data_IF_350622685385
#
_entry.id   IF_350622685385
#
_cell.length_a   1.000
_cell.length_b   1.000
_cell.length_c   1.000
_cell.angle_alpha   90.00
_cell.angle_beta   90.00
_cell.angle_gamma   90.00
#
_symmetry.space_group_name_H-M   'P 1'
#
loop_
_entity.id
_entity.type
_entity.pdbx_description
1 polymer ?
#
# COMPACT_ATOMS: atom_id res chain seq x y z
N UNK A 1 4.76 14.63 1.03
CA UNK A 1 3.43 15.43 0.43
C UNK A 1 4.47 15.52 -0.85
N UNK A 2 3.96 14.88 -1.97
CA UNK A 2 4.27 14.97 -3.31
C UNK A 2 3.99 17.04 -4.01
N UNK A 3 4.90 17.42 -4.51
CA UNK A 3 4.57 18.82 -4.95
C UNK A 3 3.60 18.74 -5.69
N UNK A 4 2.42 19.80 -6.29
CA UNK A 4 1.66 19.80 -7.34
C UNK A 4 2.18 19.53 -8.94
N UNK A 5 3.73 19.68 -9.16
CA UNK A 5 4.22 19.38 -10.42
C UNK A 5 4.50 17.97 -10.43
N UNK A 6 4.98 17.31 -9.49
CA UNK A 6 5.55 15.89 -8.81
C UNK A 6 4.53 15.07 -9.50
N UNK A 7 3.00 15.38 -9.08
CA UNK A 7 2.14 14.60 -9.26
C UNK A 7 1.28 15.24 -10.05
N UNK A 8 1.27 16.27 -11.07
CA UNK A 8 1.30 15.89 -12.85
C UNK A 8 2.24 15.68 -13.12
N UNK A 9 3.17 15.32 -13.34
CA UNK A 9 4.51 14.22 -14.02
C UNK A 9 4.30 12.89 -14.09
N UNK A 10 3.67 12.43 -12.66
CA UNK A 10 3.63 10.95 -12.15
C UNK A 10 2.49 10.93 -13.11
N UNK A 11 1.42 11.94 -13.35
CA UNK A 11 -0.23 11.18 -14.03
C UNK A 11 -0.02 11.58 -15.30
N UNK A 12 1.20 12.11 -15.82
CA UNK A 12 1.37 12.34 -17.29
C UNK A 12 2.58 10.79 -17.71
N UNK A 13 3.62 10.52 -16.88
CA UNK A 13 4.09 8.85 -16.76
C UNK A 13 3.31 7.86 -17.10
N UNK A 14 1.85 8.05 -16.16
CA UNK A 14 1.07 6.93 -16.23
C UNK A 14 0.39 7.04 -17.20
N UNK A 15 -0.34 7.98 -18.08
CA UNK A 15 -0.78 8.10 -18.89
C UNK A 15 -0.29 7.72 -20.50
N UNK A 16 1.38 8.04 -20.34
CA UNK A 16 2.15 7.42 -21.25
C UNK A 16 1.86 5.87 -21.48
N UNK A 17 1.68 5.30 -20.49
CA UNK A 17 1.84 3.99 -20.09
C UNK A 17 0.48 3.18 -20.17
N UNK A 18 -0.30 3.98 -20.54
CA UNK A 18 -2.42 3.50 -20.52
C UNK A 18 -2.15 2.54 -21.57
N UNK A 19 -1.80 2.50 -22.83
CA UNK A 19 -1.40 1.22 -23.64
C UNK A 19 -1.29 0.25 -23.43
N UNK A 20 0.36 0.48 -22.61
CA UNK A 20 0.82 -1.12 -22.01
C UNK A 20 -0.13 -1.56 -20.72
N UNK A 21 -0.53 -0.38 -20.09
CA UNK A 21 -1.66 -1.43 -18.34
C UNK A 21 -3.09 -1.75 -19.61
N UNK A 22 -3.80 -1.58 -20.46
CA UNK A 22 -4.82 -1.87 -21.32
C UNK A 22 -4.31 -3.60 -21.60
N UNK A 23 -3.07 -4.06 -21.87
CA UNK A 23 -2.35 -5.08 -22.45
C UNK A 23 -2.36 -6.30 -21.11
N UNK A 24 -1.86 -5.81 -19.95
CA UNK A 24 -2.29 -6.69 -18.40
C UNK A 24 -3.00 -7.53 -18.15
N UNK A 25 -2.95 -8.52 -18.16
CA UNK A 25 -4.26 -9.16 -17.14
C UNK A 25 -5.05 -8.02 -16.34
N UNK A 26 -6.20 -8.20 -16.18
CA UNK A 26 -7.22 -6.93 -15.44
C UNK A 26 -6.77 -7.25 -14.31
N UNK A 27 -6.15 -8.31 -13.19
CA UNK A 27 -5.57 -8.25 -12.00
C UNK A 27 -4.46 -7.71 -11.31
N UNK A 28 -3.66 -7.61 -12.84
CA UNK A 28 -2.56 -7.48 -12.82
C UNK A 28 -2.52 -5.70 -12.82
N UNK A 29 -3.46 -5.18 -13.99
CA UNK A 29 -3.76 -3.87 -13.93
C UNK A 29 -4.50 -3.03 -12.62
N UNK A 30 -4.97 -3.82 -12.00
CA UNK A 30 -5.96 -3.63 -11.01
C UNK A 30 -4.62 -2.94 -10.14
N UNK A 31 -3.70 -4.34 -9.75
CA UNK A 31 -2.87 -4.45 -8.73
C UNK A 31 -1.57 -3.17 -8.95
N UNK A 32 -1.40 -2.91 -9.89
CA UNK A 32 -0.31 -2.03 -10.43
C UNK A 32 -1.16 -0.60 -10.29
N UNK A 33 -2.41 -0.32 -10.36
CA UNK A 33 -2.98 0.75 -10.36
C UNK A 33 -3.06 0.88 -8.65
N UNK A 34 -3.71 0.10 -7.81
CA UNK A 34 -4.15 0.18 -6.26
C UNK A 34 -2.11 0.51 -5.67
N UNK A 35 -1.62 -0.05 -6.30
CA UNK A 35 -0.09 -0.17 -5.68
C UNK A 35 0.56 1.67 -6.04
N UNK A 36 0.73 2.14 -7.26
CA UNK A 36 0.77 3.31 -7.32
C UNK A 36 0.05 4.63 -6.99
N UNK A 37 -1.20 4.06 -6.86
CA UNK A 37 -1.97 5.15 -6.13
C UNK A 37 -1.84 5.51 -4.78
N UNK A 38 -1.37 4.06 -4.15
CA UNK A 38 -0.25 4.84 -2.54
C UNK A 38 0.95 5.32 -2.58
N UNK A 39 2.10 4.37 -3.85
CA UNK A 39 2.89 5.02 -3.18
C UNK A 39 3.09 6.63 -4.20
N UNK A 40 2.51 6.91 -4.60
CA UNK A 40 1.50 8.59 -4.24
C UNK A 40 1.39 9.35 -3.78
N UNK A 41 0.61 9.24 -2.91
CA UNK A 41 0.48 9.33 -1.66
C UNK A 41 1.17 9.55 -0.23
N UNK A 42 1.71 8.00 -0.44
CA UNK A 42 2.72 7.95 0.75
C UNK A 42 3.89 8.51 1.39
N UNK A 43 4.21 9.08 2.16
CA UNK A 43 5.47 9.47 2.92
C UNK A 43 6.48 8.61 2.62
N UNK A 44 7.78 9.29 3.19
CA UNK A 44 8.72 8.10 3.12
C UNK A 44 9.04 7.40 3.87
N UNK A 45 8.47 7.86 5.16
CA UNK A 45 8.29 6.75 6.68
C UNK A 45 7.18 5.70 6.09
N UNK A 46 6.23 5.84 5.51
CA UNK A 46 5.43 4.80 5.41
C UNK A 46 5.91 3.53 4.30
N UNK A 47 6.65 3.83 3.61
CA UNK A 47 7.25 2.95 2.67
C UNK A 47 8.32 1.98 2.91
N UNK A 48 8.46 0.69 2.96
CA UNK A 48 9.69 -0.45 3.48
C UNK A 48 10.33 0.34 3.21
N UNK A 49 12.07 -0.12 3.76
CA UNK A 49 13.13 0.42 3.46
C UNK A 49 13.66 -0.83 2.40
N UNK A 50 14.73 -0.65 1.37
CA UNK A 50 14.76 -1.50 0.38
C UNK A 50 16.16 -2.54 0.69
N UNK A 51 16.03 -4.08 0.35
CA UNK A 51 16.63 -5.01 0.26
C UNK A 51 16.60 -5.67 1.59
N UNK A 52 17.71 -6.58 2.04
CA UNK A 52 17.07 -7.78 2.57
C UNK A 52 18.02 -8.00 4.35
N UNK A 53 18.54 -6.47 4.66
CA UNK A 53 19.14 -6.60 5.31
C UNK A 53 18.68 -6.18 6.96
N UNK A 54 17.48 -6.12 6.86
CA UNK A 54 16.47 -6.13 8.22
C UNK A 54 15.51 -7.22 7.93
N UNK A 55 14.98 -8.01 8.84
CA UNK A 55 14.06 -9.12 9.33
C UNK A 55 13.19 -8.26 10.04
N UNK A 56 13.10 -7.12 10.73
CA UNK A 56 11.80 -6.42 11.57
C UNK A 56 11.64 -4.81 10.35
N UNK A 57 10.81 -4.45 10.38
CA UNK A 57 10.53 -2.44 9.95
C UNK A 57 9.17 -2.16 10.85
N UNK A 58 9.34 -1.86 11.40
CA UNK A 58 8.61 -0.80 13.39
C UNK A 58 8.20 0.69 12.02
N UNK A 59 7.08 1.28 12.45
CA UNK A 59 6.38 2.03 12.59
C UNK A 59 6.20 2.66 13.62
N UNK A 60 6.60 3.32 14.59
CA UNK A 60 6.29 4.01 15.81
C UNK A 60 5.92 5.55 15.29
N UNK A 61 4.10 5.52 15.76
CA UNK A 61 4.23 7.46 15.64
C UNK A 61 2.64 7.47 16.56
N UNK A 62 2.89 9.02 16.58
CA UNK A 62 1.26 9.42 16.89
C UNK A 62 0.17 8.60 16.27
N UNK A 63 -0.73 9.21 16.74
CA UNK A 63 -2.63 9.22 15.97
C UNK A 63 -2.33 10.29 14.83
N UNK A 64 -3.12 9.75 13.86
CA UNK A 64 -3.15 10.13 12.42
C UNK A 64 -2.03 10.25 11.60
N UNK A 65 -0.95 9.38 11.97
CA UNK A 65 0.36 9.47 11.33
C UNK A 65 -0.17 8.45 10.21
N UNK A 66 -0.90 7.25 9.89
CA UNK A 66 -1.38 6.62 9.12
C UNK A 66 -1.09 4.67 8.96
N UNK A 67 -0.62 5.09 10.39
CA UNK A 67 0.09 3.65 10.54
C UNK A 67 -0.67 2.01 9.63
N UNK A 68 -2.46 2.03 10.22
CA UNK A 68 -3.26 1.52 10.16
C UNK A 68 -3.29 1.39 8.44
N UNK A 69 -3.49 2.50 7.58
CA UNK A 69 -3.29 2.13 6.18
C UNK A 69 -1.69 1.79 5.86
N UNK A 70 -0.80 2.55 6.06
CA UNK A 70 0.35 1.78 5.79
C UNK A 70 0.46 0.17 5.92
N UNK A 71 -0.16 -0.18 6.85
CA UNK A 71 0.21 -1.95 6.93
C UNK A 71 -0.85 -2.63 6.15
N UNK A 72 -2.16 -1.80 5.80
CA UNK A 72 -2.85 -2.42 5.03
C UNK A 72 -2.29 -2.32 3.44
N UNK A 73 -1.97 -1.43 2.86
CA UNK A 73 -1.15 -1.02 1.79
C UNK A 73 0.30 -2.47 1.24
N UNK A 74 1.08 -2.04 2.67
CA UNK A 74 1.92 -3.04 2.21
C UNK A 74 1.59 -4.49 2.16
N UNK A 75 0.71 -5.16 3.19
CA UNK A 75 0.87 -6.22 3.52
C UNK A 75 -0.37 -6.70 2.62
N UNK A 76 -1.70 -6.40 1.60
CA UNK A 76 -2.00 -6.85 0.20
C UNK A 76 -0.75 -6.91 -0.62
N UNK A 77 0.12 -6.18 -0.97
CA UNK A 77 0.70 -5.95 -2.03
C UNK A 77 2.23 -6.99 -1.47
N UNK A 78 2.51 -7.08 -0.11
CA UNK A 78 3.36 -8.06 -0.09
C UNK A 78 2.42 -9.78 -0.74
N UNK A 79 1.51 -9.90 -0.23
CA UNK A 79 0.59 -11.37 -0.26
C UNK A 79 0.57 -10.99 -1.82
N UNK A 80 0.24 -10.33 -2.57
CA UNK A 80 -0.43 -10.12 -3.86
C UNK A 80 1.64 -10.83 -4.94
N UNK A 81 2.51 -9.70 -4.18
CA UNK A 81 3.71 -10.46 -4.89
C UNK A 81 4.24 -11.67 -5.03
N UNK A 82 4.07 -12.16 -3.30
CA UNK A 82 4.46 -13.46 -3.07
C UNK A 82 3.35 -14.57 -2.64
N UNK A 83 2.92 -15.15 -3.87
CA UNK A 83 1.85 -16.29 -3.31
C UNK A 83 2.65 -17.21 -2.50
N UNK A 84 1.49 -18.19 -2.14
CA UNK A 84 1.22 -19.08 -0.97
C UNK A 84 2.25 -18.75 0.52
N UNK A 85 2.20 -17.57 0.40
CA UNK A 85 3.13 -16.70 1.30
C UNK A 85 1.31 -16.73 2.75
N UNK A 86 1.54 -16.89 4.06
CA UNK A 86 0.62 -16.67 5.25
C UNK A 86 1.11 -15.55 5.79
N UNK A 87 0.45 -14.39 5.35
CA UNK A 87 -0.07 -13.34 6.83
C UNK A 87 -0.63 -13.26 7.97
N UNK A 88 -0.36 -12.82 9.33
CA UNK A 88 -1.14 -12.57 10.45
C UNK A 88 -1.12 -10.96 10.02
N UNK A 89 -2.39 -10.87 10.51
CA UNK A 89 -2.91 -9.40 11.35
C UNK A 89 -3.24 -9.51 12.61
N UNK A 90 -2.53 -9.01 14.06
CA UNK A 90 -2.92 -8.76 14.79
C UNK A 90 -2.97 -7.48 15.73
N UNK A 91 -4.16 -7.72 16.81
CA UNK A 91 -4.82 -6.35 17.15
C UNK A 91 -5.12 -6.85 18.60
N UNK A 92 -5.20 -5.88 19.59
CA UNK A 92 -5.80 -6.57 21.42
C UNK A 92 -7.15 -7.07 21.01
N UNK A 93 -8.45 -6.70 20.44
CA UNK A 93 -9.44 -7.64 20.26
C UNK A 93 -9.57 -8.21 18.90
N UNK A 94 -10.75 -8.93 18.82
CA UNK A 94 -11.17 -8.86 17.61
C UNK A 94 -11.77 -7.98 16.95
N UNK A 95 -12.28 -7.35 17.54
CA UNK A 95 -13.33 -5.65 17.26
C UNK A 95 -11.92 -4.91 16.38
N UNK A 96 -11.21 -4.64 17.67
CA UNK A 96 -10.06 -3.74 16.50
C UNK A 96 -9.31 -4.67 15.22
N UNK A 97 -9.47 -5.59 15.08
CA UNK A 97 -9.20 -6.27 13.79
C UNK A 97 -10.09 -6.01 12.98
N UNK A 98 -11.24 -6.42 13.02
CA UNK A 98 -11.77 -6.17 11.94
C UNK A 98 -12.35 -4.82 11.88
N UNK A 99 -13.07 -3.83 12.88
CA UNK A 99 -13.87 -2.32 12.88
C UNK A 99 -12.71 -1.26 11.78
N UNK A 100 -11.08 -1.89 12.26
CA UNK A 100 -9.95 -0.56 12.33
C UNK A 100 -9.25 -1.37 11.11
N UNK A 101 -8.76 -2.25 11.03
CA UNK A 101 -7.53 -3.21 10.21
C UNK A 101 -7.91 -3.36 9.12
N UNK A 102 -9.31 -4.57 9.03
CA UNK A 102 -9.98 -5.45 8.05
C UNK A 102 -11.03 -4.34 7.24
N UNK A 103 -12.17 -3.69 8.30
CA UNK A 103 -13.25 -3.09 7.67
C UNK A 103 -13.71 -1.49 7.26
N UNK A 104 -12.22 -0.96 8.38
CA UNK A 104 -12.15 0.05 8.44
C UNK A 104 -11.51 1.06 7.79
N UNK A 105 -12.15 2.42 7.82
CA UNK A 105 -11.38 3.21 6.89
C UNK A 105 -10.35 3.71 6.26
N UNK A 106 -9.01 2.80 7.17
CA UNK A 106 -7.49 2.46 6.51
C UNK A 106 -7.32 1.41 6.28
N UNK A 107 -8.43 0.30 6.84
CA UNK A 107 -7.85 -1.16 6.43
C UNK A 107 -7.96 -1.64 5.26
N UNK A 108 -7.91 -3.16 5.14
CA UNK A 108 -7.35 -3.94 4.04
C UNK A 108 -8.57 -3.89 2.98
N UNK A 109 -9.68 -3.51 3.25
CA UNK A 109 -11.00 -3.79 2.41
C UNK A 109 -11.51 -2.20 2.23
N UNK A 110 -10.80 -0.91 2.09
CA UNK A 110 -11.03 0.40 2.34
C UNK A 110 -10.48 1.23 0.93
#
# INVERSE_FOLDING_TARGET
>A
MLTAKQSREIEAKLALHQDTLKKLPEDQAAAFHARMKWLMKAHKYQIPPKGDWFTIWMLVAGRGSGKTRTAAEDIWYYAWTHPNHRVLISGPTSADIRDTMIEGESGLLA
#
